data_IF_568636794484
#
_entry.id   IF_568636794484
#
_cell.length_a   1.000
_cell.length_b   1.000
_cell.length_c   1.000
_cell.angle_alpha   90.00
_cell.angle_beta   90.00
_cell.angle_gamma   90.00
#
_symmetry.space_group_name_H-M   'P 1'
#
loop_
_entity.id
_entity.type
_entity.pdbx_description
1 polymer ?
#
# COMPACT_ATOMS: atom_id res chain seq x y z
N UNK A 1 -16.18 -4.26 -17.35
CA UNK A 1 -15.36 -4.75 -16.62
C UNK A 1 -16.34 -6.10 -15.91
N UNK A 2 -15.44 -7.02 -17.24
CA UNK A 2 -15.96 -8.64 -17.52
C UNK A 2 -16.06 -9.20 -15.50
N UNK A 3 -17.38 -9.39 -15.60
CA UNK A 3 -17.45 -9.67 -13.92
C UNK A 3 -17.08 -11.13 -13.58
N UNK A 4 -16.77 -12.07 -14.74
CA UNK A 4 -16.18 -13.21 -14.39
C UNK A 4 -14.83 -13.16 -13.33
N UNK A 5 -14.29 -11.98 -12.86
CA UNK A 5 -12.84 -11.70 -12.60
C UNK A 5 -13.00 -11.26 -10.95
N UNK A 6 -14.55 -10.63 -11.04
CA UNK A 6 -14.97 -9.97 -9.48
C UNK A 6 -14.54 -10.74 -8.32
N UNK A 7 -15.46 -12.38 -8.38
CA UNK A 7 -14.86 -12.74 -7.10
C UNK A 7 -13.67 -13.73 -7.19
N UNK A 8 -12.66 -14.34 -8.08
CA UNK A 8 -11.27 -14.19 -7.90
C UNK A 8 -10.63 -13.00 -7.18
N UNK A 9 -10.82 -11.88 -7.25
CA UNK A 9 -10.55 -10.45 -7.08
C UNK A 9 -10.71 -10.34 -4.91
N UNK A 10 -11.82 -10.35 -5.18
CA UNK A 10 -12.20 -10.00 -3.69
C UNK A 10 -11.89 -11.61 -2.89
N UNK A 11 -12.03 -12.73 -3.42
CA UNK A 11 -10.91 -14.06 -2.89
C UNK A 11 -9.66 -13.56 -2.74
N UNK A 12 -8.57 -13.16 -3.32
CA UNK A 12 -7.21 -12.46 -3.50
C UNK A 12 -7.28 -11.36 -2.46
N UNK A 13 -8.17 -10.39 -2.39
CA UNK A 13 -8.01 -9.37 -1.62
C UNK A 13 -8.23 -10.12 0.01
N UNK A 14 -9.46 -10.99 0.46
CA UNK A 14 -9.58 -11.74 1.82
C UNK A 14 -8.41 -12.76 1.75
N UNK A 15 -7.81 -13.32 1.01
CA UNK A 15 -6.39 -14.20 1.50
C UNK A 15 -5.24 -13.15 1.44
N UNK A 16 -4.81 -12.10 0.84
CA UNK A 16 -3.80 -11.25 1.26
C UNK A 16 -4.16 -10.55 2.50
N UNK A 17 -5.31 -10.23 2.88
CA UNK A 17 -5.62 -9.53 3.70
C UNK A 17 -5.41 -10.18 5.13
N UNK A 18 -5.58 -11.43 4.85
CA UNK A 18 -5.26 -12.70 6.51
C UNK A 18 -4.30 -12.80 6.35
N UNK A 19 -3.15 -12.51 5.50
CA UNK A 19 -1.74 -13.38 5.42
C UNK A 19 -1.64 -14.60 4.99
N UNK A 20 -2.58 -14.86 4.50
CA UNK A 20 -2.44 -16.39 3.24
C UNK A 20 -1.85 -16.21 1.99
N UNK A 21 -0.90 -15.57 1.97
CA UNK A 21 0.03 -15.67 0.26
C UNK A 21 0.04 -16.87 -0.20
N UNK A 22 0.76 -17.57 0.54
CA UNK A 22 0.82 -18.87 -0.43
C UNK A 22 -0.61 -19.14 -1.04
N UNK A 23 -1.54 -19.27 -0.49
CA UNK A 23 -3.28 -19.40 -1.33
C UNK A 23 -3.17 -18.67 -2.40
N UNK A 24 -3.21 -17.45 -2.14
CA UNK A 24 -2.92 -16.11 -2.76
C UNK A 24 -2.04 -16.16 -4.14
N UNK A 25 -0.87 -16.76 -4.07
CA UNK A 25 -0.09 -17.32 -4.84
C UNK A 25 -0.55 -18.04 -6.12
N UNK A 26 -0.94 -19.72 -5.38
CA UNK A 26 -1.73 -20.27 -5.57
C UNK A 26 -3.16 -20.08 -6.84
N UNK A 27 -3.68 -19.29 -5.88
CA UNK A 27 -4.87 -18.64 -6.82
C UNK A 27 -4.13 -17.95 -8.03
N UNK A 28 -3.13 -17.23 -8.01
CA UNK A 28 -3.12 -16.33 -9.03
C UNK A 28 -2.41 -17.18 -10.36
N UNK A 29 -1.66 -18.37 -10.06
CA UNK A 29 -1.02 -19.20 -10.43
C UNK A 29 -2.39 -19.89 -11.51
N UNK A 30 -3.66 -20.20 -11.22
CA UNK A 30 -4.74 -20.88 -11.86
C UNK A 30 -4.85 -19.77 -12.59
N UNK A 31 -5.39 -18.07 -11.98
CA UNK A 31 -5.97 -17.09 -12.70
C UNK A 31 -5.16 -17.09 -13.71
N UNK A 32 -4.16 -17.31 -14.20
CA UNK A 32 -2.94 -17.08 -15.34
C UNK A 32 -2.96 -18.25 -16.47
N UNK A 33 -3.07 -19.50 -15.77
CA UNK A 33 -3.67 -20.92 -16.59
C UNK A 33 -5.05 -20.72 -17.54
N UNK A 34 -5.92 -20.21 -16.47
CA UNK A 34 -7.08 -20.16 -17.36
C UNK A 34 -7.10 -18.46 -18.05
N UNK A 35 -6.43 -17.66 -17.82
CA UNK A 35 -6.44 -16.28 -18.66
C UNK A 35 -5.58 -16.62 -19.94
N UNK A 36 -4.38 -17.18 -19.96
CA UNK A 36 -3.53 -18.24 -20.95
C UNK A 36 -3.80 -18.67 -22.39
N UNK A 37 -5.26 -19.62 -21.14
CA UNK A 37 -5.79 -20.51 -22.36
C UNK A 37 -7.18 -19.89 -23.02
N UNK A 38 -7.99 -18.94 -21.99
CA UNK A 38 -8.89 -18.10 -22.82
C UNK A 38 -8.27 -17.14 -24.00
N UNK A 39 -7.15 -16.33 -24.18
CA UNK A 39 -6.42 -15.69 -24.90
C UNK A 39 -6.43 -16.63 -26.52
N UNK A 40 -6.24 -17.54 -26.42
CA UNK A 40 -5.74 -18.39 -27.23
C UNK A 40 -7.50 -19.31 -28.26
N UNK A 41 -7.94 -19.56 -27.14
CA UNK A 41 -9.29 -20.22 -27.63
C UNK A 41 -10.38 -18.98 -28.05
N UNK A 42 -10.83 -17.62 -28.10
CA UNK A 42 -11.70 -16.94 -28.15
C UNK A 42 -11.18 -15.61 -28.55
N UNK A 43 -10.68 -14.90 -29.86
CA UNK A 43 -10.63 -14.05 -30.48
C UNK A 43 -10.91 -12.51 -29.70
N UNK A 44 -11.90 -12.89 -29.31
CA UNK A 44 -13.10 -11.88 -29.10
C UNK A 44 -12.55 -11.26 -27.88
N UNK A 45 -11.86 -12.12 -26.64
CA UNK A 45 -11.72 -11.88 -25.51
C UNK A 45 -10.09 -11.93 -25.45
N UNK A 46 -9.01 -12.21 -26.46
CA UNK A 46 -7.73 -12.21 -26.64
C UNK A 46 -7.21 -11.59 -25.29
N UNK A 47 -7.15 -9.86 -26.05
CA UNK A 47 -6.26 -8.59 -25.65
C UNK A 47 -7.05 -8.64 -24.39
N UNK A 48 -8.08 -8.86 -23.65
CA UNK A 48 -8.61 -8.65 -21.96
C UNK A 48 -7.93 -9.78 -21.29
N UNK A 49 -8.08 -11.09 -22.34
CA UNK A 49 -7.36 -12.11 -21.59
C UNK A 49 -6.01 -11.78 -21.20
N UNK A 50 -5.21 -11.32 -21.98
CA UNK A 50 -3.65 -11.51 -21.78
C UNK A 50 -3.16 -10.19 -21.39
N UNK A 51 -4.06 -8.84 -21.36
CA UNK A 51 -4.20 -8.35 -19.95
C UNK A 51 -4.34 -8.44 -18.59
N UNK A 52 -4.85 -9.25 -18.87
CA UNK A 52 -5.61 -10.17 -16.95
C UNK A 52 -4.06 -11.19 -16.88
N UNK A 53 -3.67 -11.04 -17.92
CA UNK A 53 -2.90 -12.49 -17.46
C UNK A 53 -1.18 -11.92 -17.06
N UNK A 54 -0.88 -10.39 -17.79
CA UNK A 54 0.24 -10.18 -17.07
C UNK A 54 -0.25 -9.51 -15.50
N UNK A 55 -1.34 -8.42 -15.09
CA UNK A 55 -1.53 -8.26 -14.12
C UNK A 55 -1.66 -9.03 -12.91
N UNK A 56 -2.25 -10.57 -13.13
CA UNK A 56 -1.94 -11.67 -12.37
C UNK A 56 -0.17 -12.20 -12.19
N UNK A 57 0.34 -11.80 -13.11
CA UNK A 57 1.84 -12.59 -13.25
C UNK A 57 2.36 -11.46 -12.03
N UNK A 58 2.27 -9.79 -12.80
CA UNK A 58 2.80 -8.61 -11.76
C UNK A 58 2.44 -8.74 -10.39
N UNK A 59 0.90 -9.05 -10.18
CA UNK A 59 0.75 -8.99 -8.78
C UNK A 59 1.56 -10.66 -8.15
N UNK A 60 1.83 -11.94 -9.01
CA UNK A 60 2.41 -12.87 -8.26
C UNK A 60 3.97 -12.53 -8.10
N UNK A 61 4.54 -12.20 -8.94
CA UNK A 61 6.13 -11.77 -8.62
C UNK A 61 6.51 -10.87 -7.24
N UNK A 62 5.43 -9.11 -7.56
CA UNK A 62 5.30 -9.07 -6.11
C UNK A 62 5.43 -9.13 -5.02
N UNK A 63 4.49 -10.30 -4.73
CA UNK A 63 4.07 -11.40 -3.84
C UNK A 63 5.42 -12.27 -3.52
N UNK A 64 5.88 -12.61 -4.46
CA UNK A 64 7.07 -13.96 -4.50
C UNK A 64 8.24 -12.76 -3.83
N UNK A 65 8.55 -11.65 -4.81
CA UNK A 65 10.09 -10.66 -4.44
C UNK A 65 9.91 -10.27 -3.04
N UNK A 66 8.59 -10.49 -2.39
CA UNK A 66 8.04 -9.32 -1.28
C UNK A 66 8.01 -10.55 0.27
N UNK A 67 8.01 -12.00 -0.19
CA UNK A 67 7.40 -12.93 0.64
C UNK A 67 7.92 -12.45 2.42
N UNK A 68 9.05 -12.01 2.20
CA UNK A 68 9.41 -11.60 3.63
C UNK A 68 8.93 -10.69 4.43
N UNK A 69 8.50 -9.47 3.91
CA UNK A 69 8.34 -8.25 3.84
C UNK A 69 6.46 -8.13 3.88
N UNK A 70 6.10 -9.14 3.92
CA UNK A 70 4.61 -8.76 3.71
C UNK A 70 3.43 -8.84 4.77
N UNK A 71 2.94 -8.04 5.04
CA UNK A 71 2.19 -7.77 6.17
C UNK A 71 0.65 -8.70 6.39
N UNK A 72 0.33 -9.27 7.50
CA UNK A 72 -0.70 -9.81 7.79
C UNK A 72 -2.00 -8.84 8.04
N UNK A 73 -2.26 -8.08 7.50
CA UNK A 73 -3.32 -6.85 8.58
C UNK A 73 -4.31 -7.25 8.98
N UNK A 74 -5.12 -8.81 8.83
CA UNK A 74 -5.95 -9.30 9.73
C UNK A 74 -5.22 -9.33 10.87
N UNK A 75 -4.23 -9.87 11.34
CA UNK A 75 -3.31 -10.12 12.50
C UNK A 75 -3.42 -8.64 13.32
N UNK A 76 -3.01 -7.72 12.01
CA UNK A 76 -2.65 -6.38 12.90
C UNK A 76 -4.24 -5.81 13.68
N UNK A 77 -5.36 -5.95 13.04
CA UNK A 77 -6.29 -5.12 13.33
C UNK A 77 -6.80 -6.34 15.06
N UNK A 78 -6.58 -7.40 14.57
CA UNK A 78 -6.88 -8.33 16.37
C UNK A 78 -5.94 -7.86 16.94
N UNK A 79 -4.71 -7.34 16.82
CA UNK A 79 -4.40 -6.84 17.22
C UNK A 79 -4.37 -5.42 18.19
N UNK A 80 -5.26 -4.63 17.44
CA UNK A 80 -5.41 -2.81 17.63
C UNK A 80 -4.62 -2.55 17.09
N UNK A 81 -3.74 -2.89 16.38
CA UNK A 81 -2.67 -2.30 15.92
C UNK A 81 -2.48 -1.39 14.57
N UNK A 82 -1.94 -0.14 14.16
CA UNK A 82 -2.44 0.78 13.01
C UNK A 82 -2.25 -0.20 11.78
N UNK A 83 -3.01 -0.17 10.79
CA UNK A 83 -3.64 -0.89 9.47
C UNK A 83 -3.29 -0.80 8.46
N UNK A 84 -3.05 0.73 8.54
CA UNK A 84 -2.83 1.60 7.59
C UNK A 84 -1.90 3.06 7.80
N UNK A 85 -1.38 3.12 7.11
CA UNK A 85 -0.17 4.44 7.13
C UNK A 85 -0.60 5.68 6.46
N UNK A 86 -2.22 5.46 5.70
CA UNK A 86 -2.52 6.47 5.15
C UNK A 86 -3.12 7.90 5.67
N UNK A 87 -3.35 7.27 7.23
CA UNK A 87 -3.75 9.05 7.58
C UNK A 87 -2.37 9.88 8.18
N UNK A 88 -1.32 8.78 8.53
CA UNK A 88 0.27 9.77 8.05
C UNK A 88 0.18 10.49 6.95
N UNK A 89 0.49 9.42 5.91
CA UNK A 89 0.83 9.65 4.68
C UNK A 89 0.16 11.42 3.99
N UNK A 90 -1.54 11.18 4.45
CA UNK A 90 -2.34 12.02 3.84
C UNK A 90 -1.74 13.40 4.86
N UNK A 91 -1.43 13.12 6.73
CA UNK A 91 -0.63 14.15 6.83
C UNK A 91 0.12 15.43 6.49
N UNK A 92 1.00 14.25 5.72
CA UNK A 92 2.70 14.64 5.42
C UNK A 92 1.97 15.11 3.93
N UNK A 93 0.96 14.76 3.65
CA UNK A 93 1.18 15.19 2.24
C UNK A 93 0.39 16.61 2.12
N UNK A 94 -0.32 16.81 3.19
CA UNK A 94 -1.12 18.23 3.45
C UNK A 94 0.08 19.21 3.91
N UNK A 95 1.14 18.87 4.86
CA UNK A 95 2.02 19.70 5.32
C UNK A 95 2.86 19.55 4.22
N UNK A 96 3.34 19.04 2.79
CA UNK A 96 4.21 19.01 2.00
C UNK A 96 3.35 19.86 0.94
N UNK A 97 2.07 20.14 0.79
CA UNK A 97 1.59 20.83 0.00
C UNK A 97 1.15 22.01 0.56
N UNK A 98 1.17 22.26 1.81
CA UNK A 98 0.86 23.55 2.31
C UNK A 98 2.28 24.57 2.39
N UNK A 99 3.44 24.14 3.17
CA UNK A 99 5.06 23.58 3.31
C UNK A 99 5.62 24.44 2.03
N UNK A 100 5.74 23.07 0.91
CA UNK A 100 6.43 22.53 0.19
C UNK A 100 5.99 23.06 -1.29
N UNK A 101 4.63 23.59 -1.51
CA UNK A 101 3.69 23.15 -2.66
C UNK A 101 3.52 24.35 -2.81
N UNK A 102 3.86 25.21 -3.95
CA UNK A 102 3.88 27.25 -4.20
C UNK A 102 3.04 27.73 -3.74
N UNK A 103 3.53 28.83 -3.04
CA UNK A 103 3.41 30.04 -2.73
C UNK A 103 3.48 30.48 -1.07
N UNK A 104 3.78 29.69 -0.51
CA UNK A 104 3.87 30.60 1.05
C UNK A 104 5.61 30.77 1.66
N UNK A 105 5.84 31.81 2.54
CA UNK A 105 6.87 32.67 2.48
C UNK A 105 8.27 31.49 3.92
N UNK A 106 7.81 30.73 4.05
CA UNK A 106 8.26 29.56 4.91
C UNK A 106 8.47 28.11 3.95
N UNK A 107 8.77 28.20 3.02
CA UNK A 107 9.88 26.76 2.13
C UNK A 107 10.58 26.10 2.88
N UNK A 108 10.53 24.85 3.52
CA UNK A 108 10.97 24.01 3.91
C UNK A 108 12.37 23.28 2.84
N UNK A 109 13.63 23.09 2.88
CA UNK A 109 14.34 22.03 2.44
C UNK A 109 14.36 20.58 2.71
N UNK A 110 14.58 19.95 1.68
CA UNK A 110 14.20 18.41 2.14
C UNK A 110 14.56 18.17 3.75
N UNK A 111 15.80 18.72 4.18
CA UNK A 111 16.59 18.11 5.36
C UNK A 111 15.35 18.72 6.40
N UNK A 112 15.10 20.15 5.54
CA UNK A 112 14.23 20.67 7.61
C UNK A 112 12.88 20.23 7.40
N UNK A 113 12.39 19.22 6.26
CA UNK A 113 11.33 18.66 6.50
C UNK A 113 11.30 17.32 7.24
N UNK A 114 12.73 16.66 6.68
CA UNK A 114 12.96 15.87 7.23
C UNK A 114 12.94 15.22 8.92
N UNK A 115 13.98 16.50 9.55
CA UNK A 115 14.26 17.09 10.93
C UNK A 115 12.68 17.42 11.85
N UNK A 116 11.49 17.97 10.92
CA UNK A 116 10.47 18.15 11.40
C UNK A 116 9.90 17.26 11.96
N UNK A 117 9.37 15.91 10.79
CA UNK A 117 8.94 14.73 10.94
C UNK A 117 9.73 13.89 12.02
N UNK A 118 11.04 13.87 12.14
CA UNK A 118 11.34 13.27 13.03
C UNK A 118 11.08 13.68 14.50
N UNK A 119 11.77 14.87 14.45
CA UNK A 119 10.97 15.76 15.90
C UNK A 119 10.22 15.35 16.36
N UNK A 120 8.79 15.64 15.89
CA UNK A 120 7.28 15.04 15.75
C UNK A 120 7.17 14.03 16.25
N UNK A 121 7.70 12.84 15.20
CA UNK A 121 7.35 11.49 15.82
C UNK A 121 7.91 11.13 16.83
N UNK A 122 9.35 11.31 16.98
CA UNK A 122 10.18 11.69 18.76
C UNK A 122 9.11 11.94 19.92
N UNK A 123 8.25 13.28 19.56
CA UNK A 123 7.31 13.50 20.63
C UNK A 123 6.32 12.59 20.33
N UNK A 124 5.97 12.50 19.58
CA UNK A 124 4.30 11.51 19.56
C UNK A 124 4.60 10.06 19.71
N UNK A 125 5.40 9.52 19.72
CA UNK A 125 6.20 8.25 20.45
C UNK A 125 6.86 8.53 22.47
N UNK A 126 6.78 9.57 22.68
CA UNK A 126 7.21 9.88 23.63
C UNK A 126 8.68 9.89 24.42
N UNK A 127 9.84 9.42 23.22
CA UNK A 127 11.05 9.58 23.21
C UNK A 127 11.63 11.28 23.25
N UNK A 128 11.35 11.99 23.23
CA UNK A 128 11.10 13.80 23.44
C UNK A 128 10.08 14.52 23.56
N UNK A 129 10.25 14.92 25.41
CA UNK A 129 9.43 15.51 25.73
C UNK A 129 9.49 16.79 25.48
N UNK A 130 8.21 17.96 25.06
CA UNK A 130 8.15 19.19 25.01
C UNK A 130 8.28 19.99 26.15
N UNK A 131 9.52 20.34 26.84
CA UNK A 131 9.60 21.71 27.73
C UNK A 131 9.10 22.85 27.30
N UNK A 132 7.84 23.61 27.62
CA UNK A 132 7.46 24.16 27.38
C UNK A 132 7.46 25.43 28.25
N UNK A 133 8.49 26.06 27.94
CA UNK A 133 8.99 26.87 29.03
C UNK A 133 8.84 28.16 28.19
N UNK A 134 7.62 29.20 28.58
CA UNK A 134 7.28 29.71 28.32
C UNK A 134 8.44 31.43 28.21
N UNK A 135 9.18 31.94 27.13
CA UNK A 135 10.52 32.73 27.31
C UNK A 135 9.48 33.57 27.86
N UNK A 136 9.63 34.03 28.99
CA UNK A 136 9.16 35.48 29.69
C UNK A 136 9.75 36.58 29.01
N UNK A 137 9.09 37.58 28.21
CA UNK A 137 9.24 38.41 27.33
C UNK A 137 10.25 39.63 28.13
#
# INVERSE_FOLDING_TARGET
MPVIFRKPAETLRWSLWRGKVQTAGTDLQWLMVICARRSKQDPAVRDAASRRFAHCYDLYSYLANNMDSLTNYGRRYRKGLPISTSRAESSVDDIGSARMGKRRRMRWSFRGAHNVADTRAAVLDGCLTVSNNKRAA
#
